data_IF_082669195818
#
_entry.id   IF_082669195818
#
_cell.length_a   1.000
_cell.length_b   1.000
_cell.length_c   1.000
_cell.angle_alpha   90.00
_cell.angle_beta   90.00
_cell.angle_gamma   90.00
#
_symmetry.space_group_name_H-M   'P 1'
#
loop_
_entity.id
_entity.type
_entity.pdbx_description
1 polymer ?
2 non-polymer ?
3 non-polymer ?
4 non-polymer ?
5 water ?
#
# COMPACT_ATOMS: atom_id res chain seq x y z
N UNK A 85 -26.38 -27.71 2.44
CA UNK A 85 -24.95 -27.26 2.45
C UNK A 85 -24.79 -25.98 3.29
N UNK A 86 -25.86 -25.60 3.99
CA UNK A 86 -25.85 -24.40 4.82
C UNK A 86 -24.91 -24.58 6.02
N UNK A 87 -24.42 -25.82 6.17
CA UNK A 87 -23.50 -26.22 7.23
C UNK A 87 -22.52 -25.13 7.68
N UNK A 88 -21.67 -24.73 6.76
CA UNK A 88 -20.64 -23.72 6.97
C UNK A 88 -20.93 -22.61 7.98
N UNK A 89 -22.11 -22.01 7.90
CA UNK A 89 -22.48 -20.93 8.81
C UNK A 89 -22.12 -21.27 10.26
N UNK A 90 -22.36 -22.52 10.64
CA UNK A 90 -22.07 -22.98 11.99
C UNK A 90 -20.56 -23.03 12.20
N UNK A 91 -19.83 -23.27 11.11
CA UNK A 91 -18.37 -23.37 11.14
C UNK A 91 -17.72 -22.01 11.29
N UNK A 92 -18.04 -21.09 10.37
CA UNK A 92 -17.49 -19.74 10.42
C UNK A 92 -17.92 -19.11 11.73
N UNK A 93 -18.96 -19.68 12.32
CA UNK A 93 -19.54 -19.22 13.57
C UNK A 93 -18.62 -19.37 14.78
N UNK A 94 -17.95 -20.51 14.87
CA UNK A 94 -17.06 -20.78 15.99
C UNK A 94 -15.61 -20.38 15.73
N UNK A 95 -15.18 -20.51 14.47
CA UNK A 95 -13.82 -20.19 14.06
C UNK A 95 -13.48 -18.72 13.91
N UNK A 96 -14.44 -17.83 14.14
CA UNK A 96 -14.15 -16.41 13.99
C UNK A 96 -13.80 -15.69 15.28
N UNK A 97 -14.67 -15.77 16.28
CA UNK A 97 -14.41 -15.11 17.55
C UNK A 97 -13.56 -15.97 18.49
N UNK A 98 -12.31 -15.53 18.75
CA UNK A 98 -11.33 -16.20 19.62
C UNK A 98 -11.70 -16.20 21.11
N UNK A 99 -10.68 -16.09 21.94
CA UNK A 99 -10.84 -16.05 23.40
C UNK A 99 -11.42 -17.34 23.99
N UNK A 100 -11.27 -18.45 23.26
CA UNK A 100 -11.77 -19.73 23.74
C UNK A 100 -10.66 -20.75 23.88
N UNK A 101 -11.05 -21.99 24.18
CA UNK A 101 -10.09 -23.07 24.32
C UNK A 101 -9.84 -23.66 22.95
N UNK A 102 -10.40 -23.02 21.94
CA UNK A 102 -10.25 -23.45 20.56
C UNK A 102 -8.81 -23.22 20.10
N UNK A 103 -8.24 -22.10 20.53
CA UNK A 103 -6.85 -21.76 20.19
C UNK A 103 -5.92 -22.83 20.77
N UNK A 104 -6.16 -23.17 22.02
CA UNK A 104 -5.36 -24.18 22.72
C UNK A 104 -5.71 -25.58 22.22
N UNK A 105 -6.66 -25.65 21.28
CA UNK A 105 -7.10 -26.92 20.72
C UNK A 105 -6.43 -27.15 19.37
N UNK A 106 -6.61 -26.21 18.46
CA UNK A 106 -6.03 -26.29 17.12
C UNK A 106 -4.53 -26.51 17.21
N UNK A 107 -3.89 -25.86 18.17
CA UNK A 107 -2.45 -25.99 18.36
C UNK A 107 -2.07 -27.43 18.63
N UNK A 108 -2.91 -28.11 19.42
CA UNK A 108 -2.64 -29.50 19.75
C UNK A 108 -2.69 -30.38 18.51
N UNK A 109 -3.71 -30.19 17.67
CA UNK A 109 -3.81 -30.99 16.46
C UNK A 109 -2.63 -30.71 15.53
N UNK A 110 -2.02 -29.53 15.67
CA UNK A 110 -0.87 -29.19 14.85
C UNK A 110 0.34 -29.96 15.34
N UNK A 111 0.61 -29.87 16.64
CA UNK A 111 1.73 -30.59 17.23
C UNK A 111 1.58 -32.04 16.80
N UNK A 112 0.37 -32.58 16.97
CA UNK A 112 0.07 -33.94 16.57
C UNK A 112 0.05 -34.00 15.05
N UNK A 113 1.24 -34.06 14.44
CA UNK A 113 1.40 -34.11 12.99
C UNK A 113 0.22 -34.69 12.21
N UNK A 114 -0.03 -34.12 11.03
CA UNK A 114 -1.13 -34.57 10.19
C UNK A 114 -0.78 -34.48 8.71
N UNK A 115 -1.78 -34.74 7.86
CA UNK A 115 -1.59 -34.68 6.41
C UNK A 115 -1.21 -33.24 6.04
N UNK A 116 -0.50 -33.06 4.91
CA UNK A 116 -0.09 -31.72 4.49
C UNK A 116 -1.24 -30.69 4.35
N UNK A 117 -2.33 -31.09 3.69
CA UNK A 117 -3.48 -30.21 3.50
C UNK A 117 -4.16 -29.85 4.81
N UNK A 118 -4.47 -30.86 5.62
CA UNK A 118 -5.14 -30.64 6.91
C UNK A 118 -4.25 -29.77 7.79
N UNK A 119 -2.95 -29.99 7.71
CA UNK A 119 -2.00 -29.23 8.50
C UNK A 119 -2.05 -27.77 8.07
N UNK A 120 -2.18 -27.56 6.76
CA UNK A 120 -2.26 -26.23 6.17
C UNK A 120 -3.43 -25.48 6.77
N UNK A 121 -4.63 -25.94 6.43
CA UNK A 121 -5.87 -25.35 6.92
C UNK A 121 -5.79 -25.06 8.41
N UNK A 122 -5.24 -26.02 9.15
CA UNK A 122 -5.12 -25.90 10.60
C UNK A 122 -4.16 -24.77 10.97
N UNK A 123 -3.04 -24.69 10.27
CA UNK A 123 -2.07 -23.64 10.54
C UNK A 123 -2.70 -22.30 10.21
N UNK A 124 -3.41 -22.26 9.10
CA UNK A 124 -4.08 -21.04 8.67
C UNK A 124 -5.13 -20.62 9.69
N UNK A 125 -5.96 -21.56 10.12
CA UNK A 125 -6.99 -21.25 11.10
C UNK A 125 -6.40 -20.65 12.36
N UNK A 126 -5.34 -21.26 12.86
CA UNK A 126 -4.69 -20.76 14.06
C UNK A 126 -4.29 -19.32 13.79
N UNK A 127 -3.76 -19.07 12.60
CA UNK A 127 -3.34 -17.73 12.22
C UNK A 127 -4.54 -16.81 12.30
N UNK A 128 -5.59 -17.18 11.58
CA UNK A 128 -6.82 -16.40 11.52
C UNK A 128 -7.35 -16.03 12.89
N UNK A 129 -7.26 -16.96 13.83
CA UNK A 129 -7.76 -16.72 15.18
C UNK A 129 -6.77 -16.01 16.12
N UNK A 130 -5.50 -16.42 16.10
CA UNK A 130 -4.49 -15.79 16.96
C UNK A 130 -4.29 -14.36 16.49
N UNK A 131 -5.33 -13.54 16.65
CA UNK A 131 -5.26 -12.16 16.21
C UNK A 131 -5.72 -11.17 17.28
N UNK A 132 -5.19 -9.95 17.22
CA UNK A 132 -5.58 -8.92 18.16
C UNK A 132 -5.62 -7.55 17.50
N UNK A 133 -6.56 -7.40 16.57
CA UNK A 133 -6.77 -6.17 15.80
C UNK A 133 -7.03 -4.96 16.69
N UNK A 134 -7.87 -5.14 17.70
CA UNK A 134 -8.24 -4.06 18.58
C UNK A 134 -7.07 -3.38 19.29
N UNK A 135 -6.05 -4.15 19.66
CA UNK A 135 -4.90 -3.57 20.35
C UNK A 135 -4.16 -2.55 19.46
N UNK A 136 -3.71 -1.46 20.06
CA UNK A 136 -3.02 -0.44 19.27
C UNK A 136 -1.59 -0.15 19.70
N UNK A 137 -1.33 -0.32 21.00
CA UNK A 137 -0.01 -0.06 21.55
C UNK A 137 0.86 -1.29 21.73
N UNK A 138 2.17 -1.03 21.72
CA UNK A 138 3.17 -2.08 21.89
C UNK A 138 2.99 -2.71 23.26
N UNK A 139 2.53 -1.89 24.20
CA UNK A 139 2.29 -2.34 25.57
C UNK A 139 1.19 -3.42 25.61
N UNK A 140 0.07 -3.16 24.94
CA UNK A 140 -1.04 -4.11 24.93
C UNK A 140 -0.98 -5.24 23.90
N UNK A 141 0.07 -5.27 23.09
CA UNK A 141 0.23 -6.33 22.09
C UNK A 141 1.62 -6.26 21.49
N UNK A 142 2.65 -6.45 22.32
CA UNK A 142 4.06 -6.42 21.92
C UNK A 142 4.43 -7.45 20.85
N UNK A 143 3.70 -8.56 20.81
CA UNK A 143 3.96 -9.62 19.85
C UNK A 143 4.04 -9.04 18.43
N UNK A 144 3.03 -8.25 18.08
CA UNK A 144 2.95 -7.58 16.79
C UNK A 144 4.29 -6.90 16.46
N UNK A 145 4.80 -6.10 17.38
CA UNK A 145 6.04 -5.35 17.17
C UNK A 145 7.38 -6.10 17.12
N UNK A 146 7.37 -7.42 17.18
CA UNK A 146 8.63 -8.16 17.14
C UNK A 146 9.49 -7.88 15.92
N UNK A 147 10.64 -7.25 16.14
CA UNK A 147 11.53 -6.98 15.04
C UNK A 147 11.57 -5.53 14.62
N UNK A 148 10.62 -4.75 15.12
CA UNK A 148 10.56 -3.35 14.79
C UNK A 148 11.39 -2.58 15.78
N UNK A 149 12.09 -1.55 15.30
CA UNK A 149 12.92 -0.72 16.16
C UNK A 149 12.09 -0.30 17.39
N UNK A 150 12.72 0.33 18.36
CA UNK A 150 12.00 0.74 19.56
C UNK A 150 11.16 1.98 19.38
N UNK A 151 11.62 2.91 18.55
CA UNK A 151 10.90 4.16 18.30
C UNK A 151 9.42 3.90 18.03
N UNK A 152 9.11 2.70 17.53
CA UNK A 152 7.73 2.35 17.22
C UNK A 152 6.96 1.81 18.41
N UNK A 153 6.12 2.69 18.97
CA UNK A 153 5.30 2.37 20.13
C UNK A 153 3.87 2.02 19.69
N UNK A 154 3.42 2.69 18.64
CA UNK A 154 2.06 2.52 18.15
C UNK A 154 1.99 1.78 16.82
N UNK A 155 0.90 1.05 16.59
CA UNK A 155 0.73 0.33 15.33
C UNK A 155 0.50 1.29 14.16
N UNK A 156 -0.55 2.11 14.26
CA UNK A 156 -0.86 3.07 13.20
C UNK A 156 0.43 3.80 12.84
N UNK A 157 1.18 4.16 13.87
CA UNK A 157 2.42 4.88 13.65
C UNK A 157 3.39 4.15 12.78
N UNK A 158 3.55 2.86 13.00
CA UNK A 158 4.48 2.10 12.19
C UNK A 158 3.99 2.03 10.75
N UNK A 159 2.72 1.62 10.58
CA UNK A 159 2.13 1.52 9.24
C UNK A 159 2.17 2.86 8.49
N UNK A 160 2.03 3.95 9.23
CA UNK A 160 2.09 5.27 8.63
C UNK A 160 3.49 5.42 8.05
N UNK A 161 4.48 5.15 8.89
CA UNK A 161 5.89 5.22 8.51
C UNK A 161 6.15 4.34 7.27
N UNK A 162 5.61 3.13 7.32
CA UNK A 162 5.79 2.18 6.24
C UNK A 162 5.32 2.76 4.91
N UNK A 163 4.12 3.35 4.91
CA UNK A 163 3.56 3.93 3.71
C UNK A 163 4.41 5.07 3.23
N UNK A 164 4.83 5.94 4.15
CA UNK A 164 5.69 7.08 3.83
C UNK A 164 6.95 6.64 3.13
N UNK A 165 7.42 5.45 3.47
CA UNK A 165 8.63 4.90 2.89
C UNK A 165 8.46 4.53 1.44
N UNK A 166 7.36 3.86 1.11
CA UNK A 166 7.14 3.47 -0.27
C UNK A 166 7.10 4.73 -1.10
N UNK A 167 6.33 5.70 -0.62
CA UNK A 167 6.18 6.94 -1.35
C UNK A 167 7.46 7.76 -1.43
N UNK A 168 8.26 7.71 -0.38
CA UNK A 168 9.53 8.45 -0.39
C UNK A 168 10.42 7.71 -1.37
N UNK A 169 10.18 6.40 -1.48
CA UNK A 169 10.94 5.58 -2.40
C UNK A 169 10.63 6.00 -3.82
N UNK A 170 9.36 6.30 -4.10
CA UNK A 170 8.98 6.73 -5.43
C UNK A 170 9.65 8.10 -5.71
N UNK A 171 9.77 8.97 -4.70
CA UNK A 171 10.41 10.26 -4.93
C UNK A 171 11.89 10.08 -5.27
N UNK A 172 12.55 9.15 -4.59
CA UNK A 172 13.95 8.90 -4.87
C UNK A 172 14.07 8.46 -6.32
N UNK A 173 13.36 7.38 -6.66
CA UNK A 173 13.38 6.87 -8.03
C UNK A 173 13.23 7.99 -9.06
N UNK A 174 12.45 9.02 -8.72
CA UNK A 174 12.25 10.13 -9.64
C UNK A 174 13.50 11.03 -9.77
N UNK A 175 14.23 11.23 -8.67
CA UNK A 175 15.46 12.05 -8.72
C UNK A 175 16.52 11.33 -9.53
N UNK A 176 16.74 10.07 -9.18
CA UNK A 176 17.70 9.24 -9.88
C UNK A 176 17.64 9.39 -11.40
N UNK A 177 16.54 9.94 -11.90
CA UNK A 177 16.37 10.11 -13.34
C UNK A 177 16.94 11.42 -13.89
N UNK A 178 17.18 12.39 -13.02
CA UNK A 178 17.69 13.68 -13.46
C UNK A 178 18.87 13.55 -14.41
N UNK A 179 19.63 12.47 -14.29
CA UNK A 179 20.80 12.25 -15.14
C UNK A 179 20.45 11.89 -16.57
N UNK A 180 19.33 11.20 -16.78
CA UNK A 180 18.92 10.82 -18.12
C UNK A 180 18.12 11.92 -18.81
N UNK A 181 18.15 13.11 -18.22
CA UNK A 181 17.46 14.28 -18.74
C UNK A 181 18.51 15.14 -19.47
N UNK A 182 18.07 15.93 -20.44
CA UNK A 182 18.98 16.80 -21.19
C UNK A 182 19.59 17.79 -20.22
N UNK A 183 20.89 18.03 -20.35
CA UNK A 183 21.59 18.96 -19.47
C UNK A 183 20.93 20.35 -19.47
N UNK A 184 20.40 20.74 -20.62
CA UNK A 184 19.75 22.04 -20.75
C UNK A 184 18.49 22.15 -19.87
N UNK A 185 17.74 21.05 -19.75
CA UNK A 185 16.51 21.03 -18.96
C UNK A 185 16.72 20.45 -17.57
N UNK A 186 17.95 19.99 -17.31
CA UNK A 186 18.31 19.39 -16.04
C UNK A 186 18.09 20.29 -14.83
N UNK A 187 18.19 21.61 -15.01
CA UNK A 187 17.99 22.55 -13.91
C UNK A 187 16.52 22.60 -13.52
N UNK A 188 15.66 22.87 -14.48
CA UNK A 188 14.23 22.95 -14.24
C UNK A 188 13.70 21.66 -13.63
N UNK A 189 14.22 20.53 -14.10
CA UNK A 189 13.79 19.23 -13.57
C UNK A 189 13.95 19.25 -12.06
N UNK A 190 15.14 19.66 -11.61
CA UNK A 190 15.43 19.72 -10.19
C UNK A 190 14.54 20.75 -9.49
N UNK A 191 14.24 21.83 -10.20
CA UNK A 191 13.37 22.85 -9.64
C UNK A 191 11.99 22.25 -9.42
N UNK A 192 11.49 21.53 -10.43
CA UNK A 192 10.18 20.89 -10.38
C UNK A 192 10.20 19.79 -9.32
N UNK A 193 11.22 18.96 -9.38
CA UNK A 193 11.37 17.86 -8.42
C UNK A 193 11.42 18.40 -7.00
N UNK A 194 11.82 19.67 -6.86
CA UNK A 194 11.89 20.27 -5.54
C UNK A 194 10.48 20.58 -5.05
N UNK A 195 9.68 21.20 -5.93
CA UNK A 195 8.30 21.55 -5.62
C UNK A 195 7.51 20.35 -5.15
N UNK A 196 7.62 19.25 -5.90
CA UNK A 196 6.91 18.03 -5.56
C UNK A 196 7.30 17.58 -4.16
N UNK A 197 8.56 17.76 -3.81
CA UNK A 197 9.02 17.35 -2.49
C UNK A 197 8.44 18.21 -1.36
N UNK A 198 8.34 19.51 -1.60
CA UNK A 198 7.77 20.39 -0.59
C UNK A 198 6.36 19.90 -0.31
N UNK A 199 5.56 19.78 -1.37
CA UNK A 199 4.18 19.31 -1.26
C UNK A 199 4.08 17.96 -0.56
N UNK A 200 5.03 17.08 -0.84
CA UNK A 200 5.02 15.77 -0.19
C UNK A 200 5.24 15.93 1.30
N UNK A 201 6.19 16.78 1.68
CA UNK A 201 6.45 16.99 3.09
C UNK A 201 5.21 17.67 3.69
N UNK A 202 4.64 18.60 2.92
CA UNK A 202 3.46 19.34 3.34
C UNK A 202 2.29 18.42 3.67
N UNK A 203 2.33 17.21 3.13
CA UNK A 203 1.24 16.26 3.35
C UNK A 203 1.75 15.02 4.07
N UNK A 204 3.01 15.09 4.50
CA UNK A 204 3.64 13.98 5.21
C UNK A 204 3.67 12.68 4.41
N UNK A 205 4.17 12.79 3.18
CA UNK A 205 4.32 11.65 2.30
C UNK A 205 3.10 10.73 2.23
N UNK A 206 1.91 11.27 2.45
CA UNK A 206 0.69 10.47 2.39
C UNK A 206 0.70 9.21 3.23
N UNK A 207 1.52 9.18 4.28
CA UNK A 207 1.57 8.01 5.16
C UNK A 207 0.19 7.75 5.72
N UNK A 208 -0.64 8.77 5.63
CA UNK A 208 -2.02 8.71 6.09
C UNK A 208 -2.78 7.56 5.45
N UNK A 209 -2.38 7.20 4.23
CA UNK A 209 -3.05 6.11 3.52
C UNK A 209 -3.12 4.81 4.30
N UNK A 210 -2.10 4.50 5.10
CA UNK A 210 -2.09 3.23 5.84
C UNK A 210 -2.57 3.25 7.27
N UNK A 211 -2.74 4.42 7.86
CA UNK A 211 -3.16 4.43 9.25
C UNK A 211 -4.63 4.70 9.53
N UNK A 212 -5.28 3.71 10.16
CA UNK A 212 -6.68 3.82 10.52
C UNK A 212 -6.73 5.01 11.46
N UNK A 213 -7.90 5.41 11.89
CA UNK A 213 -7.91 6.56 12.78
C UNK A 213 -7.42 7.85 12.11
N UNK A 214 -7.56 7.94 10.80
CA UNK A 214 -7.17 9.15 10.08
C UNK A 214 -8.44 9.59 9.35
N UNK A 215 -8.52 10.85 8.93
CA UNK A 215 -9.69 11.35 8.21
C UNK A 215 -10.11 10.26 7.20
N UNK A 216 -11.41 9.99 7.11
CA UNK A 216 -11.92 8.97 6.21
C UNK A 216 -11.60 9.22 4.75
N UNK A 217 -11.21 10.44 4.41
CA UNK A 217 -10.88 10.76 3.03
C UNK A 217 -9.40 10.60 2.79
N UNK A 218 -8.71 10.05 3.78
CA UNK A 218 -7.26 9.87 3.70
C UNK A 218 -6.84 8.43 3.77
N UNK A 219 -7.48 7.67 4.65
CA UNK A 219 -7.11 6.29 4.81
C UNK A 219 -7.60 5.42 3.67
N UNK A 220 -6.95 4.28 3.49
CA UNK A 220 -7.30 3.33 2.45
C UNK A 220 -8.00 2.16 3.14
N UNK A 221 -8.07 2.22 4.46
CA UNK A 221 -8.69 1.15 5.24
C UNK A 221 -9.86 1.64 6.10
N UNK A 222 -10.57 0.67 6.69
CA UNK A 222 -11.68 0.97 7.56
C UNK A 222 -11.02 1.43 8.85
N UNK A 223 -11.79 2.05 9.76
CA UNK A 223 -11.17 2.49 11.01
C UNK A 223 -10.67 1.34 11.86
N UNK A 224 -10.94 0.12 11.44
CA UNK A 224 -10.47 -1.07 12.16
C UNK A 224 -9.15 -1.57 11.57
N UNK A 225 -8.76 -1.02 10.42
CA UNK A 225 -7.53 -1.44 9.80
C UNK A 225 -7.67 -2.42 8.64
N UNK A 226 -8.88 -2.61 8.12
CA UNK A 226 -9.10 -3.53 7.00
C UNK A 226 -8.92 -2.94 5.60
N UNK A 227 -7.98 -3.49 4.83
CA UNK A 227 -7.73 -3.03 3.47
C UNK A 227 -8.31 -4.04 2.47
N UNK A 228 -8.85 -3.53 1.37
CA UNK A 228 -9.43 -4.39 0.35
C UNK A 228 -8.64 -4.25 -0.92
N UNK A 229 -8.33 -5.38 -1.55
CA UNK A 229 -7.60 -5.33 -2.80
C UNK A 229 -8.48 -4.58 -3.79
N UNK A 230 -7.91 -3.65 -4.54
CA UNK A 230 -8.70 -2.92 -5.51
C UNK A 230 -8.63 -3.60 -6.88
N UNK A 231 -8.20 -4.87 -6.90
CA UNK A 231 -8.09 -5.63 -8.13
C UNK A 231 -6.99 -5.13 -9.05
N UNK A 232 -6.64 -5.86 -10.10
CA UNK A 232 -5.58 -5.35 -10.98
C UNK A 232 -5.90 -3.98 -11.58
N UNK A 233 -4.88 -3.33 -12.15
CA UNK A 233 -5.01 -2.00 -12.74
C UNK A 233 -6.04 -1.89 -13.86
N UNK A 234 -6.18 -2.95 -14.65
CA UNK A 234 -7.11 -2.98 -15.76
C UNK A 234 -8.50 -3.52 -15.42
N UNK A 235 -8.84 -3.56 -14.15
CA UNK A 235 -10.16 -4.05 -13.73
C UNK A 235 -10.76 -3.13 -12.68
N UNK A 236 -12.08 -3.22 -12.52
CA UNK A 236 -12.80 -2.37 -11.57
C UNK A 236 -12.68 -2.82 -10.11
N UNK A 237 -12.67 -4.14 -9.88
CA UNK A 237 -12.59 -4.66 -8.52
C UNK A 237 -11.83 -5.99 -8.44
N UNK A 238 -11.55 -6.44 -7.22
CA UNK A 238 -10.82 -7.69 -7.01
C UNK A 238 -11.76 -8.88 -7.08
N UNK A 239 -11.61 -9.68 -8.12
CA UNK A 239 -12.46 -10.85 -8.29
C UNK A 239 -12.30 -11.89 -7.19
N UNK A 240 -11.13 -11.95 -6.57
CA UNK A 240 -10.88 -12.92 -5.50
C UNK A 240 -11.34 -12.36 -4.16
N UNK A 241 -11.51 -11.04 -4.11
CA UNK A 241 -11.95 -10.35 -2.90
C UNK A 241 -10.93 -10.44 -1.76
N UNK A 242 -9.69 -10.08 -2.09
CA UNK A 242 -8.59 -10.10 -1.13
C UNK A 242 -8.72 -8.98 -0.12
N UNK A 243 -8.48 -9.28 1.15
CA UNK A 243 -8.50 -8.27 2.19
C UNK A 243 -7.36 -8.59 3.15
N UNK A 244 -7.10 -7.70 4.08
CA UNK A 244 -6.00 -7.93 5.01
C UNK A 244 -6.02 -6.87 6.08
N UNK A 245 -5.76 -7.28 7.33
CA UNK A 245 -5.73 -6.32 8.43
C UNK A 245 -4.36 -6.40 9.09
N UNK A 246 -3.40 -5.65 8.56
CA UNK A 246 -2.04 -5.64 9.11
C UNK A 246 -1.96 -5.29 10.59
N UNK A 247 -3.04 -4.77 11.15
CA UNK A 247 -3.05 -4.37 12.55
C UNK A 247 -3.27 -5.46 13.59
N UNK A 248 -3.75 -6.64 13.19
CA UNK A 248 -4.00 -7.61 14.24
C UNK A 248 -3.13 -8.84 14.31
N UNK A 249 -1.89 -8.75 13.86
CA UNK A 249 -1.06 -9.94 13.85
C UNK A 249 0.31 -9.58 13.29
N UNK A 250 1.36 -10.17 13.84
CA UNK A 250 2.71 -9.89 13.37
C UNK A 250 2.89 -10.36 11.94
N UNK A 251 2.51 -11.60 11.67
CA UNK A 251 2.63 -12.17 10.34
C UNK A 251 1.80 -11.35 9.36
N UNK A 252 0.68 -10.82 9.85
CA UNK A 252 -0.21 -10.01 9.05
C UNK A 252 0.49 -8.71 8.65
N UNK A 253 1.21 -8.13 9.60
CA UNK A 253 1.96 -6.90 9.37
C UNK A 253 3.01 -7.08 8.28
N UNK A 254 3.62 -8.25 8.25
CA UNK A 254 4.67 -8.59 7.28
C UNK A 254 4.12 -8.91 5.90
N UNK A 255 2.99 -9.62 5.84
CA UNK A 255 2.38 -9.96 4.57
C UNK A 255 1.99 -8.67 3.83
N UNK A 256 1.59 -7.67 4.59
CA UNK A 256 1.20 -6.40 4.00
C UNK A 256 2.39 -5.85 3.18
N UNK A 257 3.58 -6.40 3.40
CA UNK A 257 4.76 -5.97 2.66
C UNK A 257 4.61 -6.42 1.22
N UNK A 258 3.90 -7.52 1.03
CA UNK A 258 3.69 -8.05 -0.30
C UNK A 258 2.59 -7.32 -1.06
N UNK A 259 1.74 -6.60 -0.33
CA UNK A 259 0.67 -5.83 -0.96
C UNK A 259 1.35 -4.61 -1.55
N UNK A 260 1.06 -4.33 -2.80
CA UNK A 260 1.70 -3.23 -3.51
C UNK A 260 0.79 -2.03 -3.81
N UNK A 261 1.38 -0.82 -3.86
CA UNK A 261 0.66 0.40 -4.24
C UNK A 261 1.05 0.55 -5.72
N UNK A 262 0.28 -0.08 -6.60
CA UNK A 262 0.59 -0.11 -8.02
C UNK A 262 0.09 1.08 -8.84
N UNK A 263 1.01 1.71 -9.57
CA UNK A 263 0.68 2.85 -10.42
C UNK A 263 -0.10 2.38 -11.65
N UNK A 264 -1.30 2.92 -11.87
CA UNK A 264 -2.10 2.54 -13.01
C UNK A 264 -1.36 2.95 -14.28
N UNK A 265 -0.93 4.21 -14.33
CA UNK A 265 -0.14 4.66 -15.47
C UNK A 265 1.26 4.46 -14.90
N UNK A 266 1.96 3.45 -15.41
CA UNK A 266 3.29 3.09 -14.93
C UNK A 266 4.18 4.31 -14.75
N UNK A 267 4.81 4.40 -13.59
CA UNK A 267 5.63 5.56 -13.32
C UNK A 267 7.00 5.52 -13.98
N UNK A 268 7.68 4.40 -13.91
CA UNK A 268 9.01 4.32 -14.50
C UNK A 268 8.90 4.19 -16.00
N UNK A 269 8.01 3.31 -16.43
CA UNK A 269 7.77 3.06 -17.84
C UNK A 269 7.24 4.28 -18.59
N UNK A 270 6.27 5.02 -18.01
CA UNK A 270 5.67 6.17 -18.70
C UNK A 270 5.59 7.57 -18.03
N UNK A 271 5.19 7.64 -16.76
CA UNK A 271 5.08 8.95 -16.13
C UNK A 271 6.38 9.75 -16.00
N UNK A 272 7.41 9.15 -15.41
CA UNK A 272 8.67 9.86 -15.25
C UNK A 272 9.20 10.36 -16.58
N UNK A 273 9.42 9.46 -17.54
CA UNK A 273 9.93 9.89 -18.84
C UNK A 273 9.05 10.97 -19.50
N UNK A 274 7.72 10.83 -19.43
CA UNK A 274 6.85 11.86 -19.98
C UNK A 274 7.15 13.19 -19.27
N UNK A 275 7.39 13.09 -17.95
CA UNK A 275 7.70 14.25 -17.12
C UNK A 275 8.95 14.92 -17.66
N UNK A 276 9.97 14.11 -17.93
CA UNK A 276 11.23 14.64 -18.47
C UNK A 276 10.96 15.31 -19.82
N UNK A 277 10.37 14.56 -20.74
CA UNK A 277 10.06 15.09 -22.05
C UNK A 277 9.24 16.39 -21.98
N UNK A 278 8.28 16.46 -21.05
CA UNK A 278 7.44 17.66 -20.91
C UNK A 278 8.23 18.87 -20.45
N UNK A 279 9.20 18.65 -19.57
CA UNK A 279 10.03 19.73 -19.07
C UNK A 279 10.97 20.26 -20.14
N UNK A 280 11.26 19.44 -21.15
CA UNK A 280 12.15 19.87 -22.22
C UNK A 280 11.36 20.57 -23.32
N UNK A 281 10.06 20.31 -23.37
CA UNK A 281 9.17 20.91 -24.35
C UNK A 281 9.33 22.41 -24.54
N UNK A 282 9.34 23.15 -23.43
CA UNK A 282 9.46 24.58 -23.53
C UNK A 282 8.22 25.23 -22.95
N UNK A 283 7.08 24.57 -23.08
CA UNK A 283 5.85 25.10 -22.51
C UNK A 283 5.92 24.92 -20.99
N UNK A 284 5.14 25.70 -20.26
CA UNK A 284 5.16 25.61 -18.81
C UNK A 284 4.48 24.31 -18.37
N UNK A 285 5.19 23.51 -17.59
CA UNK A 285 4.66 22.24 -17.13
C UNK A 285 3.77 22.27 -15.90
N UNK A 286 2.62 21.62 -16.02
CA UNK A 286 1.65 21.55 -14.93
C UNK A 286 2.10 20.41 -14.02
N UNK A 287 3.23 20.60 -13.34
CA UNK A 287 3.80 19.60 -12.46
C UNK A 287 2.84 18.99 -11.44
N UNK A 288 1.80 19.71 -11.07
CA UNK A 288 0.85 19.16 -10.10
C UNK A 288 0.22 17.88 -10.65
N UNK A 289 0.04 17.83 -11.97
CA UNK A 289 -0.55 16.68 -12.63
C UNK A 289 0.32 15.44 -12.42
N UNK A 290 1.62 15.61 -12.68
CA UNK A 290 2.59 14.53 -12.52
C UNK A 290 2.70 14.11 -11.05
N UNK A 291 2.49 15.08 -10.16
CA UNK A 291 2.50 14.79 -8.75
C UNK A 291 1.39 13.77 -8.49
N UNK A 292 0.18 14.09 -8.91
CA UNK A 292 -0.95 13.19 -8.75
C UNK A 292 -0.58 11.79 -9.20
N UNK A 293 -0.07 11.72 -10.41
CA UNK A 293 0.32 10.46 -11.03
C UNK A 293 1.37 9.70 -10.24
N UNK A 294 2.37 10.42 -9.77
CA UNK A 294 3.48 9.80 -9.06
C UNK A 294 3.27 9.43 -7.60
N UNK A 295 2.50 10.22 -6.85
CA UNK A 295 2.36 9.94 -5.42
C UNK A 295 0.98 9.86 -4.79
N UNK A 296 -0.07 10.00 -5.58
CA UNK A 296 -1.42 10.03 -5.03
C UNK A 296 -2.27 8.82 -5.35
N UNK A 297 -3.30 8.59 -4.55
CA UNK A 297 -4.18 7.47 -4.79
C UNK A 297 -4.95 7.69 -6.08
N UNK A 298 -4.78 8.87 -6.70
CA UNK A 298 -5.46 9.13 -7.96
C UNK A 298 -4.95 8.16 -9.02
N UNK A 299 -3.69 7.78 -8.89
CA UNK A 299 -3.08 6.89 -9.85
C UNK A 299 -2.50 5.63 -9.22
N UNK A 300 -2.79 5.43 -7.92
CA UNK A 300 -2.29 4.25 -7.19
C UNK A 300 -3.40 3.32 -6.76
N UNK A 301 -3.28 2.05 -7.10
CA UNK A 301 -4.27 1.04 -6.71
C UNK A 301 -3.57 0.15 -5.66
N UNK A 302 -4.24 -0.13 -4.55
CA UNK A 302 -3.65 -0.99 -3.53
C UNK A 302 -4.03 -2.41 -3.86
N UNK A 303 -3.08 -3.20 -4.34
CA UNK A 303 -3.36 -4.58 -4.71
C UNK A 303 -2.59 -5.66 -3.97
N UNK A 304 -3.26 -6.79 -3.81
CA UNK A 304 -2.69 -7.98 -3.21
C UNK A 304 -1.72 -8.44 -4.29
N UNK A 305 -0.70 -9.21 -3.94
CA UNK A 305 0.28 -9.61 -4.93
C UNK A 305 -0.27 -10.38 -6.14
N UNK A 306 -1.37 -11.11 -5.94
CA UNK A 306 -1.96 -11.89 -7.03
C UNK A 306 -2.70 -11.00 -8.04
N UNK A 307 -2.89 -9.73 -7.69
CA UNK A 307 -3.57 -8.78 -8.54
C UNK A 307 -2.61 -7.68 -8.94
N UNK A 308 -1.33 -7.97 -8.95
CA UNK A 308 -0.34 -6.99 -9.37
C UNK A 308 0.19 -7.50 -10.68
N UNK A 309 -0.44 -7.09 -11.78
CA UNK A 309 0.05 -7.51 -13.08
C UNK A 309 1.35 -6.78 -13.31
N UNK A 310 2.42 -7.54 -13.53
CA UNK A 310 3.73 -6.98 -13.77
C UNK A 310 3.93 -6.77 -15.26
N UNK A 311 2.85 -6.97 -16.01
CA UNK A 311 2.88 -6.79 -17.45
C UNK A 311 2.75 -5.30 -17.72
N UNK A 312 2.95 -4.90 -18.97
CA UNK A 312 2.85 -3.50 -19.31
C UNK A 312 1.42 -3.00 -19.20
N UNK A 313 1.26 -1.84 -18.59
CA UNK A 313 -0.04 -1.17 -18.46
C UNK A 313 0.02 -0.34 -19.75
N UNK A 314 -0.79 -0.69 -20.74
CA UNK A 314 -0.75 0.04 -22.00
C UNK A 314 -1.39 1.43 -21.94
N UNK A 315 -1.19 2.15 -20.83
CA UNK A 315 -1.76 3.48 -20.68
C UNK A 315 -0.73 4.59 -20.95
N UNK A 316 -1.24 5.80 -21.15
CA UNK A 316 -0.41 6.98 -21.41
C UNK A 316 -0.93 8.19 -20.62
N UNK A 317 -0.11 9.23 -20.50
CA UNK A 317 -0.54 10.43 -19.79
C UNK A 317 -1.57 11.21 -20.60
N UNK A 318 -2.35 12.03 -19.91
CA UNK A 318 -3.37 12.83 -20.57
C UNK A 318 -2.81 14.08 -21.23
N UNK A 319 -2.66 13.98 -22.54
CA UNK A 319 -2.13 15.05 -23.40
C UNK A 319 -2.56 16.46 -23.00
N UNK A 320 -3.81 16.59 -22.55
CA UNK A 320 -4.36 17.88 -22.19
C UNK A 320 -4.06 18.40 -20.78
N UNK A 321 -3.51 17.57 -19.91
CA UNK A 321 -3.23 18.00 -18.54
C UNK A 321 -1.76 18.19 -18.24
N UNK A 322 -0.91 17.94 -19.24
CA UNK A 322 0.52 18.07 -19.05
C UNK A 322 1.02 19.50 -18.90
N UNK A 323 0.48 20.43 -19.70
CA UNK A 323 0.92 21.82 -19.62
C UNK A 323 -0.10 22.79 -19.04
N UNK A 324 0.41 23.87 -18.44
CA UNK A 324 -0.46 24.89 -17.85
C UNK A 324 -1.11 25.70 -18.95
N UNK A 325 -2.44 25.87 -18.86
CA UNK A 325 -3.26 26.63 -19.81
C UNK A 325 -2.76 28.05 -19.96
N UNK A 326 -2.56 28.49 -21.20
CA UNK A 326 -2.11 29.85 -21.46
C UNK A 326 -3.37 30.71 -21.39
N UNK A 327 -3.42 31.61 -20.40
CA UNK A 327 -4.59 32.48 -20.23
C UNK A 327 -4.64 33.51 -21.35
N UNK A 328 -5.51 33.26 -22.33
CA UNK A 328 -5.64 34.16 -23.45
C UNK A 328 -6.56 35.34 -23.15
N UNK A 329 -6.29 36.06 -22.16
X LIG B 1 -7.03 -8.94 -5.54
X LIG C 1 3.73 -1.40 -10.59
X LIG D 1 13.87 17.20 -1.57
#
# INVERSE_FOLDING_TARGET
MCAVLRQPKCVKLRALHSACKFGVAARSCQELLRKGCVRFQLPMPGSRLCLYEDGTEVTDDCFPGLPNDAELLLLTAGETWHGYVSDITRFLSVFNEPHAGVIQAARQQLSDEQAPLRQKLLADLLHHVSQNITAETREQDPSWFEGLESRFRNKSGYLRYSCESRIRGYLREVSAYTSMVDEAAQEEYLRVLGSMCQKLKSVQYNGSYFDRGAEASSRLCTPEGWFSCQGPFDLESCLSKHSINPYGNRESRILFSTWNLDHIIEKKRTVVPTLAEAIQDGREVNWEYFYSLLFTAENLKLVHIACHKKTTHKLECDRSRIYRPQTGS
ZN ZN
MG MG
PB PB
#
